data_IF_619723338618
#
_entry.id   IF_619723338618
#
_cell.length_a   1.000
_cell.length_b   1.000
_cell.length_c   1.000
_cell.angle_alpha   90.00
_cell.angle_beta   90.00
_cell.angle_gamma   90.00
#
_symmetry.space_group_name_H-M   'P 1'
#
loop_
_entity.id
_entity.type
_entity.pdbx_description
1 polymer ?
#
# COMPACT_ATOMS: atom_id res chain seq x y z
N UNK A 1 -5.45 -8.69 -8.69
CA UNK A 1 -4.06 -8.29 -9.34
C UNK A 1 -4.56 -7.83 -10.96
N UNK A 2 -5.78 -8.67 -11.40
CA UNK A 2 -6.14 -8.32 -12.81
C UNK A 2 -6.15 -6.55 -12.75
N UNK A 3 -7.07 -5.79 -11.62
CA UNK A 3 -6.63 -4.53 -12.00
C UNK A 3 -5.49 -3.51 -12.03
N UNK A 4 -4.73 -4.01 -11.31
CA UNK A 4 -3.25 -3.87 -11.42
C UNK A 4 -2.81 -4.22 -12.19
N UNK A 5 -2.20 -5.06 -13.18
CA UNK A 5 -1.58 -4.94 -14.52
C UNK A 5 -2.60 -4.71 -15.38
N UNK A 6 -3.86 -4.30 -15.85
CA UNK A 6 -4.45 -4.13 -16.83
C UNK A 6 -5.09 -2.69 -16.69
N UNK A 7 -5.27 -2.14 -15.27
CA UNK A 7 -5.79 -0.78 -15.53
C UNK A 7 -5.07 0.24 -14.59
N UNK A 8 -4.18 -0.18 -13.80
CA UNK A 8 -2.94 0.59 -13.00
C UNK A 8 -1.66 0.83 -13.44
N UNK A 9 -1.30 -0.47 -14.46
CA UNK A 9 0.15 -0.62 -15.07
C UNK A 9 0.61 0.92 -16.01
N UNK A 10 -0.36 1.21 -16.53
CA UNK A 10 -0.06 3.11 -17.52
C UNK A 10 0.22 4.07 -16.01
N UNK A 11 -0.41 4.07 -15.35
CA UNK A 11 -0.08 5.22 -14.28
C UNK A 11 1.38 4.84 -13.58
N UNK A 12 1.53 3.20 -13.29
CA UNK A 12 3.24 2.77 -12.69
C UNK A 12 3.92 3.29 -13.90
N UNK A 13 3.43 3.06 -14.90
CA UNK A 13 5.00 3.85 -16.03
C UNK A 13 5.42 4.83 -16.21
N UNK A 14 4.09 5.72 -15.58
CA UNK A 14 4.45 7.03 -15.72
C UNK A 14 4.79 7.83 -14.69
N UNK A 15 4.84 7.07 -13.31
CA UNK A 15 5.93 7.52 -12.51
C UNK A 15 7.12 6.66 -11.88
N UNK A 16 7.29 5.80 -13.46
CA UNK A 16 8.86 5.74 -13.63
C UNK A 16 9.66 6.45 -14.27
N UNK A 17 9.28 6.91 -15.05
CA UNK A 17 9.09 8.21 -15.95
C UNK A 17 9.74 9.49 -15.48
N UNK A 18 8.47 9.99 -15.09
CA UNK A 18 7.85 11.83 -14.56
C UNK A 18 8.17 11.52 -12.79
N UNK A 19 8.40 10.44 -12.06
CA UNK A 19 8.52 10.53 -10.46
C UNK A 19 6.96 10.92 -10.06
N UNK A 20 5.89 11.06 -10.52
CA UNK A 20 4.75 11.34 -10.44
C UNK A 20 4.00 10.47 -9.74
N UNK A 21 3.63 10.14 -8.50
CA UNK A 21 3.01 9.24 -8.28
C UNK A 21 1.05 9.38 -8.03
N UNK A 22 0.69 8.30 -8.28
CA UNK A 22 -0.75 8.42 -8.49
C UNK A 22 -1.66 6.85 -7.61
N UNK A 23 -2.46 7.55 -7.11
CA UNK A 23 -3.35 6.57 -6.18
C UNK A 23 -4.65 6.12 -6.62
N UNK A 24 -4.71 5.01 -6.81
CA UNK A 24 -6.21 4.67 -6.72
C UNK A 24 -7.44 4.08 -5.68
N UNK A 25 -8.55 4.10 -6.18
CA UNK A 25 -9.30 3.73 -4.77
C UNK A 25 -10.29 3.02 -5.55
N UNK A 26 -11.10 1.32 -4.90
CA UNK A 26 -12.17 1.22 -5.65
C UNK A 26 -13.73 1.98 -4.21
N UNK A 27 -14.57 2.49 -4.70
CA UNK A 27 -15.43 2.96 -4.07
C UNK A 27 -16.07 2.07 -3.44
N UNK A 28 -17.14 2.53 -2.49
CA UNK A 28 -18.15 1.58 -1.86
C UNK A 28 -19.42 1.58 -3.06
N UNK A 29 -19.15 2.35 -4.53
CA UNK A 29 -19.90 2.45 -5.21
C UNK A 29 -19.42 1.03 -6.63
N UNK A 30 -18.72 0.52 -6.05
CA UNK A 30 -17.61 -0.35 -7.29
C UNK A 30 -16.99 0.79 -8.24
N UNK A 31 -17.29 1.44 -8.19
CA UNK A 31 -16.57 2.40 -9.46
C UNK A 31 -14.74 2.55 -8.85
N UNK A 32 -13.75 2.52 -9.28
CA UNK A 32 -12.61 3.11 -9.47
C UNK A 32 -12.18 4.65 -9.83
N UNK A 33 -11.72 4.98 -8.94
CA UNK A 33 -11.05 6.55 -9.33
C UNK A 33 -9.75 6.46 -8.62
N UNK A 34 -9.06 6.94 -9.97
CA UNK A 34 -7.41 7.13 -9.69
C UNK A 34 -7.41 9.09 -9.61
N UNK A 35 -6.25 8.78 -9.01
CA UNK A 35 -5.89 10.50 -8.68
C UNK A 35 -4.52 10.80 -9.17
N UNK A 36 -3.67 11.49 -9.10
CA UNK A 36 -2.52 12.35 -9.69
C UNK A 36 -2.31 13.33 -7.89
N UNK A 37 -1.18 12.45 -7.47
CA UNK A 37 -0.19 13.13 -6.43
C UNK A 37 0.37 14.35 -7.21
N UNK A 38 1.38 14.83 -5.93
CA UNK A 38 2.59 15.27 -6.29
C UNK A 38 3.75 14.69 -6.76
N UNK A 39 5.14 14.92 -6.94
CA UNK A 39 6.19 14.56 -6.92
C UNK A 39 6.42 13.94 -5.86
N UNK A 40 6.84 12.21 -5.78
CA UNK A 40 6.76 11.70 -4.55
C UNK A 40 6.44 11.92 -3.19
N UNK A 41 4.78 12.32 -3.64
CA UNK A 41 3.70 12.52 -2.04
C UNK A 41 2.28 12.48 -2.84
N UNK A 42 1.33 11.54 -2.29
CA UNK A 42 0.02 11.52 -2.75
C UNK A 42 -0.68 12.09 -1.52
N UNK A 43 -1.40 13.82 -1.05
CA UNK A 43 -1.77 14.07 -0.22
C UNK A 43 -3.17 14.49 -0.12
N UNK A 44 -4.54 13.72 0.36
CA UNK A 44 -5.68 13.73 -0.12
C UNK A 44 -6.27 13.20 0.41
N UNK A 45 -7.48 14.28 0.84
CA UNK A 45 -8.86 13.29 2.15
C UNK A 45 -9.26 12.40 1.39
N UNK A 46 -9.05 11.00 2.20
CA UNK A 46 -9.23 9.53 1.98
C UNK A 46 -10.50 9.26 1.99
N UNK A 47 -11.44 8.71 0.70
CA UNK A 47 -13.07 8.83 0.34
C UNK A 47 -13.39 7.27 1.12
N UNK A 48 -14.24 6.99 1.03
CA UNK A 48 -14.88 6.01 1.66
C UNK A 48 -14.70 5.14 0.46
N UNK A 49 -14.41 3.68 0.52
CA UNK A 49 -14.30 2.77 -0.10
C UNK A 49 -13.30 1.44 0.56
N UNK A 50 -13.55 0.45 -0.15
CA UNK A 50 -12.40 -0.73 -0.44
C UNK A 50 -11.78 -1.28 -0.10
N UNK A 51 -11.07 -0.55 -1.25
CA UNK A 51 -9.45 -0.68 -1.60
C UNK A 51 -8.55 0.54 -1.99
N UNK A 52 -6.90 0.65 -1.49
CA UNK A 52 -6.75 1.30 -2.08
C UNK A 52 -5.51 1.14 -2.93
N UNK A 53 -4.37 1.53 -3.83
CA UNK A 53 -3.32 1.44 -3.90
C UNK A 53 -2.82 2.27 -4.64
N UNK A 54 -1.37 2.83 -4.47
CA UNK A 54 -0.30 3.48 -4.46
C UNK A 54 0.85 3.53 -5.53
N UNK A 55 1.04 4.35 -6.60
CA UNK A 55 2.34 3.86 -7.19
C UNK A 55 3.31 4.36 -6.73
N UNK A 56 4.77 3.74 -6.89
CA UNK A 56 5.83 4.25 -6.41
C UNK A 56 6.94 4.13 -7.38
N UNK A 57 8.13 5.41 -7.92
CA UNK A 57 9.13 5.52 -8.82
C UNK A 57 9.86 4.37 -8.57
N UNK A 58 10.46 3.50 -7.46
CA UNK A 58 11.18 2.64 -6.71
C UNK A 58 10.83 1.58 -6.74
N UNK A 59 11.19 1.09 -5.38
CA UNK A 59 10.87 -0.55 -5.13
C UNK A 59 9.29 -0.50 -4.62
N UNK A 60 9.14 -1.87 -4.86
CA UNK A 60 6.98 -2.01 -3.88
C UNK A 60 7.42 -2.58 -2.68
N UNK A 61 7.65 -1.71 -1.88
CA UNK A 61 7.65 -1.85 -0.23
C UNK A 61 7.39 -0.70 0.25
N UNK A 62 6.20 -0.63 1.26
CA UNK A 62 5.69 0.47 2.04
C UNK A 62 6.39 0.51 2.65
N UNK A 63 7.00 2.29 2.56
CA UNK A 63 7.37 3.59 3.41
C UNK A 63 6.99 3.80 4.64
N UNK A 64 6.59 4.32 6.03
CA UNK A 64 6.47 4.39 7.22
C UNK A 64 4.81 5.13 7.06
N UNK A 65 5.27 5.89 6.42
CA UNK A 65 3.67 7.03 5.76
C UNK A 65 2.97 6.13 5.54
N UNK A 66 3.06 4.96 4.74
CA UNK A 66 2.29 4.05 3.71
C UNK A 66 1.74 3.21 4.78
N UNK A 67 2.40 2.61 5.55
CA UNK A 67 1.99 2.23 6.62
C UNK A 67 1.06 2.66 7.75
N UNK A 68 1.31 3.84 7.77
CA UNK A 68 0.10 4.86 8.75
C UNK A 68 -0.64 5.44 7.90
N UNK A 69 -0.45 5.57 6.83
CA UNK A 69 -2.15 5.31 6.40
C UNK A 69 -2.83 4.10 5.99
N UNK A 70 -2.28 3.02 5.70
CA UNK A 70 -2.57 1.66 5.80
C UNK A 70 -3.39 1.58 7.05
N UNK A 71 -2.75 2.04 8.34
CA UNK A 71 -3.55 1.71 9.60
C UNK A 71 -4.71 2.57 9.64
N UNK A 72 -5.21 3.70 8.85
CA UNK A 72 -6.13 5.00 9.21
C UNK A 72 -6.91 4.37 8.10
N UNK A 73 -6.30 3.44 7.03
CA UNK A 73 -7.92 3.01 5.62
C UNK A 73 -8.34 1.77 6.72
N UNK A 74 -7.58 0.86 7.10
CA UNK A 74 -8.26 -0.54 7.67
C UNK A 74 -9.11 -0.19 9.20
N UNK A 75 -8.95 1.06 9.66
CA UNK A 75 -9.70 1.62 11.03
C UNK A 75 -10.78 2.16 9.87
N UNK A 76 -10.93 2.75 8.58
CA UNK A 76 -12.16 3.12 7.75
C UNK A 76 -12.57 2.00 7.45
N UNK A 77 -12.38 0.88 7.41
CA UNK A 77 -13.33 -0.79 6.50
C UNK A 77 -12.45 -0.89 5.16
N UNK A 78 -11.36 -0.46 4.82
CA UNK A 78 -10.32 -1.13 3.58
C UNK A 78 -10.43 -2.33 3.93
N UNK A 79 -10.27 -3.05 2.97
CA UNK A 79 -10.32 -4.87 2.83
C UNK A 79 -8.49 -4.34 2.63
N UNK A 80 -8.23 -3.93 1.54
CA UNK A 80 -6.81 -4.00 1.00
C UNK A 80 -6.03 -2.84 0.76
N UNK A 81 -4.69 -2.79 1.11
CA UNK A 81 -4.23 -1.79 0.99
C UNK A 81 -2.82 -2.27 -0.48
N UNK A 82 -2.27 -1.13 -1.13
CA UNK A 82 -0.91 -1.64 -2.54
C UNK A 82 -0.04 -0.29 -2.69
N UNK A 83 0.74 -0.80 -2.81
CA UNK A 83 2.01 -0.39 -3.30
C UNK A 83 2.33 -0.95 -4.60
N UNK A 84 2.17 -0.52 -5.77
CA UNK A 84 3.00 -0.99 -7.06
C UNK A 84 4.08 -0.13 -7.97
N UNK A 85 4.83 -0.96 -8.54
CA UNK A 85 5.79 0.04 -10.02
C UNK A 85 5.22 -1.36 -10.94
N UNK A 86 5.87 -0.90 -12.11
CA UNK A 86 5.35 -1.65 -13.48
C UNK A 86 6.55 -3.14 -13.34
N UNK A 87 7.08 -3.20 -12.28
CA UNK A 87 7.81 -4.68 -11.87
C UNK A 87 6.83 -5.65 -11.24
N UNK A 88 6.63 -4.92 -9.72
CA UNK A 88 6.01 -5.30 -8.87
C UNK A 88 4.49 -4.96 -8.07
N UNK A 89 3.91 -5.85 -8.00
CA UNK A 89 3.01 -5.04 -6.31
C UNK A 89 3.39 -5.91 -4.68
N UNK A 90 2.78 -5.15 -4.19
CA UNK A 90 2.85 -5.31 -2.61
C UNK A 90 1.25 -5.08 -1.88
N UNK A 91 0.69 -5.59 -1.59
CA UNK A 91 -0.60 -5.42 -0.79
C UNK A 91 -0.54 -6.14 0.47
N UNK A 92 -1.43 -5.08 1.45
CA UNK A 92 -1.94 -5.83 2.90
C UNK A 92 -3.08 -5.39 2.48
N UNK A 93 -3.99 -6.75 2.93
CA UNK A 93 -4.89 -7.35 2.89
C UNK A 93 -5.55 -7.83 4.01
N UNK A 94 -6.83 -7.87 4.22
CA UNK A 94 -7.59 -8.67 5.67
C UNK A 94 -8.02 -9.45 5.31
N UNK A 95 -8.12 -10.86 6.00
CA UNK A 95 -8.33 -12.19 5.90
C UNK A 95 -9.97 -12.41 6.87
N UNK A 96 -9.19 -11.12 8.09
CA UNK A 96 -10.69 -11.12 8.72
C UNK A 96 -10.93 -9.60 9.51
N UNK A 97 -11.50 -9.71 10.77
CA UNK A 97 -11.99 -8.18 11.21
C UNK A 97 -10.35 -7.75 11.61
N UNK A 98 -10.26 -5.97 11.83
CA UNK A 98 -9.04 -5.83 11.86
C UNK A 98 -9.12 -5.43 13.35
N UNK A 99 -8.03 -6.08 13.99
CA UNK A 99 -7.97 -5.78 15.79
C UNK A 99 -7.55 -5.41 16.35
N UNK A 100 -7.42 -4.88 17.91
CA UNK A 100 -6.27 -4.13 17.91
C UNK A 100 -4.75 -4.86 17.83
N UNK A 101 -5.04 -6.10 17.96
CA UNK A 101 -3.39 -6.90 17.74
C UNK A 101 -2.92 -6.68 16.16
N UNK A 102 -3.56 -6.42 15.69
CA UNK A 102 -3.43 -6.61 14.10
C UNK A 102 -2.92 -5.03 14.10
N UNK A 103 -3.03 -4.03 14.62
CA UNK A 103 -3.06 -2.62 14.56
C UNK A 103 -1.59 -2.54 15.46
N UNK A 104 -1.79 -3.13 16.57
CA UNK A 104 -0.42 -3.62 16.85
C UNK A 104 0.69 -3.94 16.35
N UNK A 105 0.92 -4.72 15.69
CA UNK A 105 1.40 -5.46 14.98
C UNK A 105 1.88 -4.85 13.16
N UNK A 106 1.24 -3.96 13.11
CA UNK A 106 1.28 -2.87 11.92
C UNK A 106 2.10 -1.48 12.57
N UNK A 107 1.68 -0.73 13.48
CA UNK A 107 2.36 0.13 14.18
C UNK A 107 4.09 -0.16 14.58
N UNK A 108 3.93 -1.91 14.57
CA UNK A 108 5.68 -1.90 15.38
C UNK A 108 6.32 -2.12 13.37
N UNK A 109 5.31 -2.74 12.50
CA UNK A 109 5.94 -2.74 11.63
C UNK A 109 6.34 -0.99 11.09
N UNK A 110 5.44 -0.42 10.97
CA UNK A 110 5.78 0.79 10.60
C UNK A 110 7.36 1.65 11.49
N UNK A 111 7.19 1.37 12.90
CA UNK A 111 8.32 1.90 13.69
C UNK A 111 9.98 1.33 13.12
N UNK A 112 9.75 -0.49 12.70
CA UNK A 112 10.32 -1.13 12.66
C UNK A 112 11.02 -0.17 10.76
N UNK A 113 10.24 -0.30 10.05
CA UNK A 113 10.34 0.30 8.38
C UNK A 113 10.71 1.56 8.75
N UNK A 114 10.02 2.64 9.71
CA UNK A 114 11.19 4.35 9.67
C UNK A 114 12.41 4.32 10.51
N UNK A 115 13.14 3.10 11.20
CA UNK A 115 14.36 2.78 11.97
C UNK A 115 15.50 2.22 11.07
N UNK A 116 14.82 1.65 9.89
CA UNK A 116 15.69 0.83 8.94
C UNK A 116 16.39 1.50 7.95
N UNK A 117 17.75 1.29 8.34
CA UNK A 117 19.07 1.84 7.12
C UNK A 117 19.64 1.44 6.47
N UNK A 118 19.23 0.20 6.26
CA UNK A 118 19.62 -0.59 5.43
C UNK A 118 18.84 -1.70 5.37
N UNK A 119 18.96 -2.19 3.90
CA UNK A 119 17.81 -2.93 3.36
C UNK A 119 17.56 -4.43 3.77
N UNK A 120 18.45 -4.86 4.43
CA UNK A 120 18.75 -6.44 5.63
C UNK A 120 17.57 -5.71 6.87
N UNK A 121 17.42 -4.97 7.40
CA UNK A 121 16.84 -4.64 8.34
C UNK A 121 15.23 -4.41 8.06
N UNK A 122 15.25 -3.89 6.61
CA UNK A 122 13.76 -3.71 6.43
C UNK A 122 13.01 -5.27 5.94
N UNK A 123 14.07 -5.47 5.11
CA UNK A 123 13.52 -7.53 4.82
C UNK A 123 13.40 -8.06 5.94
N UNK A 124 13.68 -7.92 7.27
CA UNK A 124 13.55 -8.70 8.37
C UNK A 124 12.26 -8.11 9.34
N UNK A 125 12.02 -6.91 8.82
CA UNK A 125 10.97 -6.22 9.58
C UNK A 125 9.83 -6.85 8.67
N UNK A 126 9.57 -6.93 7.44
CA UNK A 126 8.75 -7.59 6.72
C UNK A 126 8.38 -9.43 7.24
N UNK A 127 9.85 -9.69 7.24
CA UNK A 127 9.75 -11.42 7.51
C UNK A 127 8.97 -11.45 9.24
N UNK A 128 9.50 -10.65 10.05
CA UNK A 128 8.57 -10.71 10.87
C UNK A 128 7.35 -10.76 11.06
N UNK A 129 6.59 -9.55 10.61
CA UNK A 129 5.05 -9.06 10.36
C UNK A 129 4.41 -10.36 10.47
N UNK A 130 3.89 -10.63 11.57
CA UNK A 130 2.35 -11.91 11.33
C UNK A 130 1.51 -11.42 12.23
N UNK A 131 0.36 -11.69 11.96
CA UNK A 131 -0.82 -10.95 12.40
C UNK A 131 -1.93 -12.31 12.03
N UNK A 132 -3.22 -12.32 12.66
CA UNK A 132 -3.87 -13.14 12.54
C UNK A 132 -4.76 -12.70 11.11
N UNK A 133 -5.00 -11.53 10.95
CA UNK A 133 -6.37 -10.75 10.37
C UNK A 133 -5.62 -10.37 9.13
N UNK A 134 -4.18 -9.76 9.53
CA UNK A 134 -3.18 -8.94 8.10
C UNK A 134 -2.68 -9.53 7.34
N UNK A 135 -2.73 -10.14 5.67
CA UNK A 135 -1.87 -10.70 5.07
C UNK A 135 -0.97 -9.84 4.17
N UNK A 136 0.30 -10.23 4.12
CA UNK A 136 1.04 -9.83 2.67
C UNK A 136 0.87 -10.50 1.30
N UNK A 137 1.10 -9.66 0.30
CA UNK A 137 1.04 -10.07 -0.78
C UNK A 137 1.58 -9.74 -1.91
N UNK A 138 2.52 -10.44 -2.04
CA UNK A 138 3.56 -9.75 -3.23
C UNK A 138 3.37 -10.83 -4.62
N UNK A 139 3.14 -9.48 -5.80
CA UNK A 139 3.43 -10.19 -7.30
C UNK A 139 4.36 -9.55 -7.62
N UNK A 140 4.85 -10.28 -9.07
CA UNK A 140 5.71 -10.00 -9.82
C UNK A 140 4.82 -9.78 -11.12
N UNK A 141 4.84 -8.63 -12.23
CA UNK A 141 4.43 -8.18 -13.36
C UNK A 141 4.52 -9.22 -14.18
#
# INVERSE_FOLDING_TARGET
>A
MKFLGKVFMPYAMRTINDGVEFISFTLDTGEYVIFQGEENRVSLPMPSGVTSAHTHPGVCLFSGQDLETADFLFIKGYVSVGVMNPECALLIYRDGPYTLEDRDALLNLTKRVKSSKKLNDLVNAYLSFKTENLKLMQHKF
#
